data_IF_680694434578
#
_entry.id   IF_680694434578
#
_cell.length_a   1.000
_cell.length_b   1.000
_cell.length_c   1.000
_cell.angle_alpha   90.00
_cell.angle_beta   90.00
_cell.angle_gamma   90.00
#
_symmetry.space_group_name_H-M   'P 1'
#
loop_
_entity.id
_entity.type
_entity.pdbx_description
1 polymer ?
#
# COMPACT_ATOMS: atom_id res chain seq x y z
N UNK A 1 -1.05 -13.09 -62.66
CA UNK A 1 -2.05 -11.99 -61.86
C UNK A 1 -2.31 -12.51 -60.50
N UNK A 2 -1.72 -13.81 -60.00
CA UNK A 2 -1.82 -13.69 -58.03
C UNK A 2 -0.30 -12.96 -57.67
N UNK A 3 1.02 -13.05 -58.36
CA UNK A 3 1.85 -12.30 -57.86
C UNK A 3 2.03 -10.74 -57.88
N UNK A 4 0.64 -10.46 -58.83
CA UNK A 4 0.52 -8.87 -59.08
C UNK A 4 -0.74 -8.62 -57.78
N UNK A 5 -1.65 -9.42 -57.78
CA UNK A 5 -2.44 -9.11 -56.74
C UNK A 5 -1.78 -9.38 -55.28
N UNK A 6 -0.94 -10.04 -54.88
CA UNK A 6 -0.51 -9.95 -53.74
C UNK A 6 0.78 -8.63 -53.17
N UNK A 7 1.50 -8.29 -54.64
CA UNK A 7 2.21 -6.71 -54.82
C UNK A 7 1.34 -5.53 -55.13
N UNK A 8 0.27 -5.59 -54.96
CA UNK A 8 -0.72 -4.24 -54.76
C UNK A 8 -1.74 -4.40 -53.64
N UNK A 9 -1.91 -5.73 -52.88
CA UNK A 9 -2.01 -5.54 -51.56
C UNK A 9 -1.14 -5.01 -50.70
N UNK A 10 0.26 -5.36 -50.67
CA UNK A 10 1.16 -4.79 -50.42
C UNK A 10 1.86 -3.18 -50.50
N UNK A 11 1.19 -2.88 -51.83
CA UNK A 11 1.39 -1.77 -51.64
C UNK A 11 0.33 -0.36 -51.96
N UNK A 12 -1.01 -1.37 -51.79
CA UNK A 12 -1.76 -0.91 -51.12
C UNK A 12 -1.88 -0.37 -49.67
N UNK A 13 -1.32 -1.07 -49.15
CA UNK A 13 -0.86 -0.98 -47.53
C UNK A 13 0.17 -0.13 -47.33
N UNK A 14 0.86 0.52 -48.00
CA UNK A 14 2.27 1.54 -48.14
C UNK A 14 1.30 2.74 -47.90
N UNK A 15 0.02 2.62 -48.99
CA UNK A 15 -0.36 4.47 -49.33
C UNK A 15 -1.49 4.80 -49.20
N UNK A 16 -1.95 4.12 -47.62
CA UNK A 16 -2.96 4.32 -47.00
C UNK A 16 -4.53 4.09 -47.26
N UNK A 17 -4.31 3.76 -48.87
CA UNK A 17 -5.67 3.27 -49.59
C UNK A 17 -6.11 2.06 -49.81
N UNK A 18 -6.66 1.61 -48.58
CA UNK A 18 -7.43 0.13 -48.70
C UNK A 18 -8.65 0.88 -48.62
N UNK A 19 -9.46 0.46 -49.99
CA UNK A 19 -11.06 0.97 -49.94
C UNK A 19 -11.51 -0.45 -48.83
N UNK A 20 -12.94 -0.23 -48.46
CA UNK A 20 -13.53 -1.08 -47.97
C UNK A 20 -13.94 -2.22 -48.35
N UNK A 21 -13.43 -2.72 -49.40
CA UNK A 21 -13.97 -3.95 -50.47
C UNK A 21 -12.64 -4.78 -50.01
N UNK A 22 -11.32 -4.91 -49.13
CA UNK A 22 -10.36 -5.78 -49.01
C UNK A 22 -11.67 -7.32 -48.45
N UNK A 23 -11.80 -8.30 -49.06
CA UNK A 23 -12.25 -9.66 -48.14
C UNK A 23 -11.47 -9.81 -46.80
N UNK A 24 -12.33 -9.55 -45.56
CA UNK A 24 -11.65 -10.17 -44.10
C UNK A 24 -10.29 -11.66 -43.96
N UNK A 25 -11.31 -12.67 -45.14
CA UNK A 25 -10.13 -13.56 -45.17
C UNK A 25 -8.38 -12.88 -45.81
N UNK A 26 -8.78 -12.49 -46.98
CA UNK A 26 -7.50 -11.80 -47.49
C UNK A 26 -6.66 -10.90 -46.68
N UNK A 27 -7.43 -10.12 -45.83
CA UNK A 27 -6.51 -9.14 -44.78
C UNK A 27 -5.98 -10.77 -43.96
N UNK A 28 -6.70 -11.71 -43.30
CA UNK A 28 -5.77 -12.37 -42.25
C UNK A 28 -4.94 -13.14 -43.15
N UNK A 29 -4.84 -13.73 -44.19
CA UNK A 29 -3.93 -13.89 -44.91
C UNK A 29 -3.01 -12.77 -45.35
N UNK A 30 -2.61 -11.56 -45.37
CA UNK A 30 -2.01 -11.33 -45.77
C UNK A 30 -0.99 -10.88 -44.50
N UNK A 31 -1.76 -10.62 -42.97
CA UNK A 31 -1.36 -10.23 -41.76
C UNK A 31 -0.55 -11.80 -41.08
N UNK A 32 -0.98 -12.61 -41.63
CA UNK A 32 -0.58 -13.93 -41.09
C UNK A 32 0.93 -14.56 -42.14
N UNK A 33 0.90 -14.23 -42.96
CA UNK A 33 2.53 -14.18 -44.29
C UNK A 33 3.24 -13.11 -43.32
N UNK A 34 3.08 -11.65 -43.26
CA UNK A 34 3.89 -10.93 -42.41
C UNK A 34 4.04 -10.93 -41.09
N UNK A 35 3.40 -11.36 -40.37
CA UNK A 35 3.96 -11.72 -38.93
C UNK A 35 5.32 -13.30 -39.03
N UNK A 36 4.56 -14.33 -39.78
CA UNK A 36 5.49 -15.51 -40.21
C UNK A 36 6.92 -14.99 -40.72
N UNK A 37 6.95 -13.82 -41.72
CA UNK A 37 8.36 -13.27 -42.40
C UNK A 37 8.95 -12.51 -41.17
N UNK A 38 7.96 -12.68 -39.55
CA UNK A 38 9.23 -11.22 -38.48
C UNK A 38 10.30 -12.28 -38.18
N UNK A 39 9.78 -13.71 -38.02
CA UNK A 39 11.16 -14.63 -37.47
C UNK A 39 11.56 -13.64 -36.00
N UNK A 40 11.40 -12.96 -35.73
CA UNK A 40 12.71 -12.34 -34.72
C UNK A 40 12.91 -11.00 -34.85
N UNK A 41 12.80 -10.39 -36.42
CA UNK A 41 13.53 -9.51 -37.03
C UNK A 41 12.49 -8.19 -36.63
N UNK A 42 13.74 -7.59 -35.93
CA UNK A 42 12.54 -6.16 -35.90
C UNK A 42 12.59 -4.96 -36.73
N UNK A 43 13.52 -5.01 -38.36
CA UNK A 43 13.41 -4.40 -39.32
C UNK A 43 12.15 -5.62 -39.86
N UNK A 44 11.47 -5.92 -39.32
CA UNK A 44 10.35 -6.53 -40.42
C UNK A 44 8.89 -6.46 -39.66
N UNK A 45 8.93 -5.66 -38.51
CA UNK A 45 7.99 -5.12 -37.52
C UNK A 45 6.74 -4.20 -38.24
N UNK A 46 7.47 -3.18 -38.49
CA UNK A 46 6.49 -2.50 -38.95
C UNK A 46 5.34 -3.14 -40.73
N UNK A 47 6.07 -3.84 -40.83
CA UNK A 47 5.10 -4.20 -42.20
C UNK A 47 4.02 -4.86 -41.64
N UNK A 48 4.25 -6.52 -40.50
CA UNK A 48 3.58 -6.81 -39.53
C UNK A 48 2.16 -5.81 -38.75
N UNK A 49 2.71 -5.11 -38.71
CA UNK A 49 1.80 -4.42 -37.86
C UNK A 49 0.80 -3.92 -37.94
N UNK A 50 1.40 -2.96 -39.53
CA UNK A 50 0.51 -2.51 -40.16
C UNK A 50 -0.22 -3.81 -40.90
N UNK A 51 0.13 -4.71 -41.10
CA UNK A 51 -1.15 -5.75 -41.81
C UNK A 51 -1.82 -6.07 -40.25
N UNK A 52 -1.67 -6.24 -39.09
CA UNK A 52 -2.35 -6.59 -37.90
C UNK A 52 -3.16 -5.38 -37.86
N UNK A 53 -3.08 -4.43 -38.15
CA UNK A 53 -3.79 -2.90 -37.89
C UNK A 53 -4.92 -3.11 -38.82
N UNK A 54 -4.62 -3.25 -40.12
CA UNK A 54 -5.60 -3.68 -41.42
C UNK A 54 -6.44 -4.09 -41.31
N UNK A 55 -6.08 -5.67 -40.39
CA UNK A 55 -7.17 -6.94 -40.52
C UNK A 55 -8.22 -6.60 -39.52
N UNK A 56 -7.47 -6.30 -38.53
CA UNK A 56 -8.44 -5.59 -36.95
C UNK A 56 -8.98 -4.72 -36.66
N UNK A 57 -9.07 -3.74 -37.97
CA UNK A 57 -9.71 -2.42 -37.97
C UNK A 57 -11.66 -3.18 -38.65
N UNK A 58 -11.51 -4.38 -39.16
CA UNK A 58 -12.94 -4.87 -39.69
C UNK A 58 -13.37 -5.55 -38.68
N UNK A 59 -14.99 -5.43 -38.09
CA UNK A 59 -15.54 -5.51 -37.02
C UNK A 59 -15.65 -7.18 -37.09
N UNK A 60 -15.58 -8.01 -37.87
CA UNK A 60 -16.21 -9.33 -38.20
C UNK A 60 -14.26 -10.39 -37.68
N UNK A 61 -13.11 -9.49 -37.85
CA UNK A 61 -12.08 -9.83 -37.26
C UNK A 61 -11.86 -9.85 -35.81
N UNK A 62 -12.48 -8.80 -35.34
CA UNK A 62 -12.10 -8.60 -33.93
C UNK A 62 -12.53 -10.20 -32.98
N UNK A 63 -13.60 -10.88 -33.84
CA UNK A 63 -14.00 -12.13 -32.63
C UNK A 63 -13.38 -13.30 -33.67
N UNK A 64 -13.03 -13.24 -34.66
CA UNK A 64 -12.48 -14.27 -35.76
C UNK A 64 -11.21 -14.67 -35.15
N UNK A 65 -11.45 -15.89 -34.50
CA UNK A 65 -10.51 -17.09 -33.84
C UNK A 65 -8.57 -16.51 -34.40
N UNK A 66 -9.04 -16.95 -36.18
CA UNK A 66 -7.78 -17.08 -36.71
C UNK A 66 -6.87 -15.61 -36.70
N UNK A 67 -7.80 -14.29 -36.78
CA UNK A 67 -7.44 -12.87 -37.02
C UNK A 67 -7.14 -12.70 -35.31
N UNK A 68 -7.48 -13.55 -34.29
CA UNK A 68 -7.12 -13.29 -32.59
C UNK A 68 -5.90 -14.10 -32.54
N UNK A 69 -5.86 -15.37 -33.59
CA UNK A 69 -4.27 -16.38 -33.29
C UNK A 69 -3.32 -15.22 -33.95
N UNK A 70 -3.32 -14.35 -34.87
CA UNK A 70 -2.13 -14.22 -35.46
C UNK A 70 -1.99 -12.56 -34.97
N UNK A 71 -3.08 -12.38 -34.44
CA UNK A 71 -2.68 -10.97 -33.21
C UNK A 71 -1.46 -11.27 -32.24
N UNK A 72 -2.11 -12.77 -31.72
CA UNK A 72 -1.40 -12.96 -30.19
C UNK A 72 0.01 -13.11 -30.82
N UNK A 73 0.34 -14.07 -31.98
CA UNK A 73 1.58 -14.65 -32.41
C UNK A 73 2.61 -13.09 -32.77
N UNK A 74 1.89 -11.98 -33.17
CA UNK A 74 2.32 -10.70 -33.55
C UNK A 74 3.32 -10.38 -32.31
N UNK A 75 2.52 -10.41 -31.29
CA UNK A 75 3.02 -9.69 -29.76
C UNK A 75 3.72 -10.68 -29.47
N UNK A 76 3.93 -11.87 -29.36
CA UNK A 76 4.70 -13.03 -29.09
C UNK A 76 6.18 -13.14 -29.94
N UNK A 77 6.29 -12.82 -31.20
CA UNK A 77 7.05 -11.86 -31.78
C UNK A 77 7.85 -11.00 -31.44
N UNK A 78 7.25 -10.00 -30.61
CA UNK A 78 7.63 -8.30 -30.26
C UNK A 78 7.87 -9.40 -28.90
N UNK A 79 7.79 -9.87 -28.22
CA UNK A 79 8.52 -10.35 -26.76
C UNK A 79 9.77 -11.23 -26.91
N UNK A 80 9.71 -12.02 -27.59
CA UNK A 80 11.24 -12.43 -28.57
C UNK A 80 11.77 -11.79 -28.46
N UNK A 81 11.67 -10.46 -29.41
CA UNK A 81 12.92 -9.75 -29.62
C UNK A 81 13.19 -8.60 -28.65
N UNK A 82 12.44 -8.61 -27.24
CA UNK A 82 13.11 -7.98 -26.05
C UNK A 82 13.86 -8.75 -25.33
N UNK A 83 13.47 -10.63 -25.66
CA UNK A 83 14.46 -11.34 -25.13
C UNK A 83 15.65 -11.91 -25.39
N UNK A 84 15.48 -11.75 -27.02
CA UNK A 84 16.68 -11.74 -27.83
C UNK A 84 17.59 -10.62 -27.22
N UNK A 85 17.52 -9.32 -27.41
CA UNK A 85 18.32 -8.24 -26.97
C UNK A 85 18.46 -8.60 -25.75
N UNK A 86 17.93 -8.96 -24.65
CA UNK A 86 18.24 -9.25 -23.06
C UNK A 86 19.29 -10.35 -23.17
N UNK A 87 19.61 -11.53 -23.58
CA UNK A 87 20.45 -12.30 -24.03
C UNK A 87 21.45 -11.51 -24.55
N UNK A 88 21.27 -11.14 -25.46
CA UNK A 88 22.39 -10.66 -26.56
C UNK A 88 23.40 -9.38 -25.40
N UNK A 89 22.58 -8.72 -24.45
CA UNK A 89 23.00 -7.90 -23.90
C UNK A 89 23.80 -8.57 -22.44
N UNK A 90 23.16 -9.63 -22.14
CA UNK A 90 24.18 -10.17 -21.40
C UNK A 90 25.41 -10.96 -21.72
N UNK A 91 25.70 -11.55 -22.59
CA UNK A 91 26.64 -11.87 -23.57
C UNK A 91 27.95 -10.89 -23.79
N UNK A 92 27.20 -9.45 -23.87
CA UNK A 92 27.93 -8.07 -24.82
C UNK A 92 28.59 -7.56 -23.75
N UNK A 93 27.92 -7.58 -22.64
CA UNK A 93 28.10 -6.18 -21.34
C UNK A 93 27.28 -5.24 -22.37
N UNK A 94 26.81 -4.86 -23.34
CA UNK A 94 25.87 -3.70 -23.51
C UNK A 94 24.63 -3.50 -22.72
N UNK A 95 24.01 -2.56 -22.25
CA UNK A 95 23.08 -2.12 -22.11
C UNK A 95 22.16 -1.98 -22.66
N UNK A 96 20.84 -2.96 -22.73
CA UNK A 96 19.49 -2.82 -23.28
C UNK A 96 18.50 -2.29 -22.70
N UNK A 97 17.45 -1.79 -23.52
CA UNK A 97 16.23 -1.32 -22.65
C UNK A 97 14.77 -2.61 -23.47
N UNK A 98 14.08 -2.70 -22.55
CA UNK A 98 12.52 -3.17 -23.14
C UNK A 98 12.15 -2.57 -23.90
N UNK A 99 11.57 -2.52 -25.14
CA UNK A 99 10.70 -1.97 -26.16
C UNK A 99 9.37 -2.52 -25.99
N UNK A 100 9.12 -3.47 -26.02
CA UNK A 100 7.65 -4.04 -25.78
C UNK A 100 7.12 -4.15 -24.74
N UNK A 101 7.08 -3.29 -23.86
CA UNK A 101 7.14 -4.05 -22.38
C UNK A 101 5.70 -4.64 -22.08
N UNK A 102 4.80 -4.13 -23.01
CA UNK A 102 2.89 -4.89 -22.90
C UNK A 102 2.66 -5.70 -23.79
N UNK A 103 3.54 -6.22 -24.56
CA UNK A 103 3.58 -7.31 -25.91
C UNK A 103 2.99 -9.03 -25.02
N UNK A 104 3.86 -9.03 -24.31
CA UNK A 104 3.33 -10.19 -23.77
C UNK A 104 2.24 -10.69 -23.23
N UNK A 105 1.48 -9.42 -22.15
CA UNK A 105 0.08 -9.30 -22.30
C UNK A 105 -1.03 -8.92 -22.72
N UNK A 106 -0.65 -8.33 -24.13
CA UNK A 106 -1.36 -8.30 -25.35
C UNK A 106 -1.39 -9.69 -26.26
N UNK A 107 -0.05 -10.31 -26.18
CA UNK A 107 -0.58 -11.63 -26.32
C UNK A 107 -1.54 -12.63 -25.90
N UNK A 108 -1.30 -12.77 -24.57
CA UNK A 108 -2.29 -13.33 -23.74
C UNK A 108 -3.40 -13.09 -24.05
N UNK A 109 -4.00 -11.64 -23.89
CA UNK A 109 -5.35 -11.18 -24.13
C UNK A 109 -6.05 -12.06 -25.49
N UNK A 110 -5.49 -11.64 -26.69
CA UNK A 110 -5.46 -11.60 -27.82
C UNK A 110 -5.61 -13.39 -28.13
N UNK A 111 -5.28 -14.27 -27.80
CA UNK A 111 -4.71 -15.87 -27.43
C UNK A 111 -5.79 -16.45 -26.73
N UNK A 112 -6.30 -15.83 -25.53
CA UNK A 112 -7.28 -16.20 -24.39
C UNK A 112 -9.15 -15.39 -25.41
N UNK A 113 -8.92 -14.69 -25.83
CA UNK A 113 -10.01 -14.93 -26.79
C UNK A 113 -10.16 -15.44 -27.79
N UNK A 114 -9.06 -15.64 -28.79
CA UNK A 114 -9.27 -16.79 -29.93
C UNK A 114 -9.52 -18.03 -29.20
N UNK A 115 -8.92 -18.60 -27.88
CA UNK A 115 -9.58 -20.20 -27.24
C UNK A 115 -11.08 -20.18 -27.37
N UNK A 116 -11.80 -18.81 -26.96
CA UNK A 116 -13.35 -18.64 -26.86
C UNK A 116 -13.82 -18.60 -28.48
N UNK A 117 -13.25 -17.78 -29.46
CA UNK A 117 -14.05 -17.84 -30.40
C UNK A 117 -13.95 -19.17 -31.35
N UNK A 118 -13.67 -20.31 -30.98
CA UNK A 118 -13.31 -21.75 -31.40
C UNK A 118 -13.67 -22.94 -30.72
N UNK A 119 -14.21 -23.81 -31.02
CA UNK A 119 -14.40 -25.03 -30.66
C UNK A 119 -13.20 -26.16 -31.11
N UNK A 120 -13.37 -26.29 -32.29
CA UNK A 120 -12.23 -26.64 -33.47
C UNK A 120 -11.29 -27.20 -32.66
N UNK A 121 -10.57 -28.24 -32.34
CA UNK A 121 -9.71 -29.07 -31.72
C UNK A 121 -8.26 -29.20 -32.17
N UNK A 122 -7.98 -28.74 -33.54
CA UNK A 122 -7.27 -28.82 -34.40
C UNK A 122 -6.64 -26.83 -34.35
N UNK A 123 -7.56 -26.10 -34.26
CA UNK A 123 -7.34 -24.79 -33.86
C UNK A 123 -7.11 -24.44 -32.39
N UNK A 124 -7.99 -25.18 -31.18
CA UNK A 124 -7.59 -24.88 -30.12
C UNK A 124 -6.25 -24.91 -29.95
N UNK A 125 -5.27 -26.66 -30.65
CA UNK A 125 -4.10 -27.02 -30.46
C UNK A 125 -2.75 -25.85 -30.80
N UNK A 126 -3.15 -24.94 -32.04
CA UNK A 126 -2.40 -23.82 -32.41
C UNK A 126 -2.46 -22.41 -31.44
N UNK A 127 -4.14 -22.38 -30.49
CA UNK A 127 -4.22 -21.32 -29.69
C UNK A 127 -2.72 -21.84 -28.83
N UNK A 128 -3.15 -23.06 -27.97
CA UNK A 128 -2.36 -23.67 -27.23
C UNK A 128 -1.22 -23.51 -27.42
N UNK A 129 -0.37 -23.84 -28.46
CA UNK A 129 1.12 -23.38 -28.71
C UNK A 129 1.33 -21.92 -28.21
N UNK A 130 0.48 -21.31 -28.89
CA UNK A 130 1.03 -19.43 -29.00
C UNK A 130 0.88 -19.28 -27.29
N UNK A 131 -0.62 -19.64 -26.23
CA UNK A 131 -0.67 -19.31 -25.32
C UNK A 131 0.64 -19.99 -24.37
N UNK A 132 1.34 -20.85 -24.24
CA UNK A 132 2.83 -21.15 -23.72
C UNK A 132 3.54 -20.75 -24.42
N UNK A 133 4.11 -20.04 -25.42
CA UNK A 133 4.96 -19.08 -25.85
C UNK A 133 4.21 -17.23 -24.90
N UNK A 134 3.78 -17.12 -25.34
CA UNK A 134 2.76 -15.69 -24.62
C UNK A 134 2.99 -16.26 -22.62
N UNK A 135 2.98 -17.04 -22.10
CA UNK A 135 3.23 -17.23 -20.90
C UNK A 135 4.93 -17.46 -20.33
N UNK A 136 5.77 -18.16 -21.28
CA UNK A 136 7.40 -17.92 -21.23
C UNK A 136 7.47 -16.40 -21.10
N UNK A 137 7.08 -15.65 -22.26
CA UNK A 137 7.17 -14.20 -22.17
C UNK A 137 6.52 -13.31 -21.11
N UNK A 138 5.55 -14.05 -20.26
CA UNK A 138 5.04 -12.96 -19.50
C UNK A 138 6.27 -13.21 -18.07
N UNK A 139 6.61 -14.37 -18.12
CA UNK A 139 7.57 -15.01 -16.91
C UNK A 139 9.20 -14.11 -16.76
N UNK A 140 9.10 -13.75 -18.16
CA UNK A 140 10.84 -12.99 -18.54
C UNK A 140 10.30 -11.76 -17.96
N UNK A 141 9.03 -11.01 -18.03
CA UNK A 141 8.65 -9.93 -17.88
C UNK A 141 8.36 -9.45 -16.60
N UNK A 142 8.08 -10.77 -15.44
CA UNK A 142 8.07 -10.81 -14.34
C UNK A 142 9.58 -10.67 -13.46
N UNK A 143 10.36 -11.26 -14.03
CA UNK A 143 11.72 -11.16 -13.56
C UNK A 143 12.28 -9.95 -13.58
N UNK A 144 12.22 -9.44 -15.01
CA UNK A 144 12.42 -7.97 -15.78
C UNK A 144 12.36 -6.85 -14.66
N UNK A 145 10.74 -6.58 -14.93
CA UNK A 145 10.18 -5.84 -13.93
C UNK A 145 10.47 -5.44 -12.15
N UNK A 146 10.34 -6.44 -11.62
CA UNK A 146 11.11 -7.23 -10.24
C UNK A 146 12.35 -6.58 -10.03
N UNK A 147 13.25 -7.11 -10.81
CA UNK A 147 14.35 -6.47 -11.17
C UNK A 147 14.91 -4.54 -10.87
N UNK A 148 14.00 -4.28 -12.00
CA UNK A 148 13.98 -3.13 -11.95
C UNK A 148 12.83 -2.19 -10.78
N UNK A 149 12.13 -3.03 -10.00
CA UNK A 149 10.88 -2.05 -8.87
C UNK A 149 9.96 -1.73 -9.69
N UNK A 150 9.98 -1.85 -11.03
CA UNK A 150 8.56 -2.05 -11.46
C UNK A 150 7.48 -2.57 -11.46
N UNK A 151 7.39 -2.46 -10.23
CA UNK A 151 6.18 -3.23 -9.23
C UNK A 151 4.64 -3.37 -9.94
N UNK A 152 4.17 -2.22 -10.91
CA UNK A 152 2.87 -2.51 -11.01
C UNK A 152 3.30 -3.41 -12.60
N UNK A 153 4.23 -3.28 -13.73
CA UNK A 153 4.52 -3.89 -14.63
C UNK A 153 4.38 -5.18 -13.89
N UNK A 154 5.28 -5.97 -13.25
CA UNK A 154 5.56 -6.80 -12.68
C UNK A 154 4.58 -7.59 -12.47
N UNK A 155 3.26 -7.17 -11.57
CA UNK A 155 2.25 -6.85 -11.19
C UNK A 155 1.31 -7.43 -12.29
N UNK A 156 0.96 -6.56 -13.42
CA UNK A 156 0.47 -6.93 -14.31
C UNK A 156 0.41 -8.25 -15.38
N UNK A 157 2.11 -8.70 -15.37
CA UNK A 157 2.69 -9.57 -16.65
C UNK A 157 1.88 -10.88 -15.58
N UNK A 158 2.19 -10.93 -14.03
CA UNK A 158 1.90 -12.38 -13.72
C UNK A 158 0.77 -12.65 -13.13
N UNK A 159 -0.14 -11.17 -13.20
CA UNK A 159 -1.56 -11.72 -13.21
C UNK A 159 -2.05 -12.49 -14.72
N UNK A 160 -1.29 -11.55 -15.69
CA UNK A 160 -1.78 -11.96 -17.23
C UNK A 160 -0.98 -13.76 -17.54
N UNK A 161 -0.30 -13.41 -16.70
CA UNK A 161 -0.09 -15.34 -16.30
C UNK A 161 -0.61 -16.26 -15.98
N UNK A 162 -0.83 -15.96 -14.54
CA UNK A 162 -2.15 -16.77 -13.78
C UNK A 162 -3.17 -16.90 -14.72
N UNK A 163 -3.81 -15.85 -15.47
CA UNK A 163 -5.10 -15.83 -16.51
C UNK A 163 -4.55 -16.92 -17.98
N UNK A 164 -3.39 -17.08 -18.07
CA UNK A 164 -2.86 -17.75 -19.90
C UNK A 164 -3.07 -19.34 -18.77
N UNK A 165 -2.43 -18.90 -17.14
CA UNK A 165 -2.76 -20.75 -16.80
C UNK A 165 -4.13 -21.21 -16.85
N UNK A 166 -4.90 -20.65 -16.56
CA UNK A 166 -6.06 -21.25 -16.12
C UNK A 166 -6.98 -21.54 -17.78
N UNK A 167 -6.60 -20.47 -18.61
CA UNK A 167 -6.97 -20.63 -20.08
C UNK A 167 -6.28 -21.97 -20.45
N UNK A 168 -4.87 -22.16 -20.00
CA UNK A 168 -4.56 -23.56 -20.13
C UNK A 168 -4.76 -24.91 -20.28
N UNK A 169 -5.38 -24.84 -18.93
CA UNK A 169 -5.64 -25.51 -18.20
C UNK A 169 -7.50 -25.92 -18.69
N UNK A 170 -8.16 -24.60 -19.04
CA UNK A 170 -9.40 -25.07 -19.41
C UNK A 170 -9.55 -25.98 -20.36
N UNK A 171 -8.40 -25.72 -21.76
CA UNK A 171 -8.03 -26.51 -23.13
C UNK A 171 -7.66 -28.11 -22.77
N UNK A 172 -7.07 -28.43 -21.86
CA UNK A 172 -6.16 -29.16 -21.42
C UNK A 172 -4.86 -29.49 -21.86
N UNK A 173 -4.51 -28.19 -22.06
CA UNK A 173 -3.20 -27.85 -22.14
C UNK A 173 -2.50 -27.77 -21.09
N UNK A 174 -0.73 -28.19 -20.99
CA UNK A 174 0.15 -28.04 -20.30
C UNK A 174 0.57 -26.62 -19.88
N UNK A 175 1.07 -26.03 -18.63
CA UNK A 175 1.18 -25.03 -18.22
C UNK A 175 2.86 -24.66 -17.53
N UNK A 176 3.36 -23.63 -17.31
CA UNK A 176 4.53 -23.93 -16.67
C UNK A 176 4.13 -23.92 -15.28
N UNK A 177 2.91 -23.56 -14.45
CA UNK A 177 2.55 -23.56 -13.24
C UNK A 177 1.53 -25.07 -12.36
N UNK A 178 1.69 -25.80 -13.80
CA UNK A 178 0.99 -27.21 -13.73
C UNK A 178 1.62 -27.73 -12.21
N UNK A 179 2.69 -27.73 -11.55
CA UNK A 179 2.62 -28.11 -10.62
C UNK A 179 2.27 -27.54 -9.30
N UNK A 180 1.41 -27.98 -8.22
CA UNK A 180 0.92 -27.46 -7.69
C UNK A 180 1.76 -26.33 -6.64
N UNK A 181 2.84 -26.56 -6.47
CA UNK A 181 3.73 -25.86 -5.58
C UNK A 181 4.47 -24.74 -6.35
N UNK A 182 4.30 -24.69 -7.52
CA UNK A 182 4.56 -23.72 -8.14
C UNK A 182 3.78 -22.53 -8.76
N UNK A 183 2.54 -22.98 -8.66
CA UNK A 183 1.11 -22.14 -8.69
C UNK A 183 1.01 -21.11 -7.49
N UNK A 184 1.37 -21.82 -6.32
CA UNK A 184 1.11 -21.35 -5.30
C UNK A 184 1.83 -20.53 -4.97
N UNK A 185 3.47 -20.63 -5.63
CA UNK A 185 4.59 -19.71 -5.28
C UNK A 185 3.59 -18.22 -5.63
N UNK A 186 3.35 -18.66 -7.21
CA UNK A 186 2.99 -17.14 -8.22
C UNK A 186 1.93 -16.64 -7.48
N UNK A 187 0.70 -17.13 -6.80
CA UNK A 187 -0.27 -16.75 -6.28
C UNK A 187 0.01 -15.80 -4.68
N UNK A 188 1.45 -16.54 -4.17
CA UNK A 188 2.20 -15.61 -3.10
C UNK A 188 2.61 -14.65 -3.93
N UNK A 189 3.43 -14.18 -5.02
CA UNK A 189 3.98 -13.40 -5.81
C UNK A 189 2.97 -12.41 -5.82
N UNK A 190 2.10 -13.04 -7.16
CA UNK A 190 1.25 -11.45 -7.20
C UNK A 190 -0.09 -11.30 -6.34
N UNK A 191 0.03 -11.76 -5.11
CA UNK A 191 -0.76 -10.99 -4.01
C UNK A 191 0.65 -10.17 -3.26
N UNK A 192 2.12 -10.37 -2.90
CA UNK A 192 2.67 -9.21 -2.59
C UNK A 192 3.06 -8.66 -3.42
N UNK A 193 3.43 -8.70 -4.68
CA UNK A 193 3.50 -7.73 -5.86
C UNK A 193 1.99 -6.26 -6.10
N UNK A 194 0.91 -7.17 -5.52
CA UNK A 194 -0.15 -6.04 -5.50
C UNK A 194 0.31 -5.13 -4.13
N UNK A 195 0.54 -6.03 -3.24
CA UNK A 195 0.97 -4.70 -1.92
C UNK A 195 1.67 -3.61 -2.51
N UNK A 196 2.99 -4.03 -2.92
CA UNK A 196 3.95 -3.06 -4.00
C UNK A 196 3.26 -1.86 -5.36
N UNK A 197 2.36 -2.43 -5.70
CA UNK A 197 1.45 -2.26 -6.89
C UNK A 197 0.90 -1.05 -6.53
N UNK A 198 -0.03 -1.20 -5.20
CA UNK A 198 -1.33 -0.15 -4.50
C UNK A 198 -2.54 -0.97 -5.51
N UNK A 199 -2.59 -2.31 -6.01
CA UNK A 199 -3.61 -3.04 -6.55
C UNK A 199 -4.00 -4.66 -5.78
N UNK A 200 -4.24 -4.10 -3.98
CA UNK A 200 -5.18 -4.64 -3.35
C UNK A 200 -6.50 -4.84 -3.91
N UNK A 201 -6.92 -3.90 -4.56
CA UNK A 201 -7.90 -3.72 -4.42
C UNK A 201 -8.83 -5.13 -5.80
N UNK A 202 -8.23 -4.92 -6.70
CA UNK A 202 -7.41 -5.91 -7.92
C UNK A 202 -7.56 -6.99 -7.44
N UNK A 203 -6.97 -7.64 -6.73
CA UNK A 203 -6.78 -8.87 -6.04
C UNK A 203 -7.02 -9.63 -5.00
N UNK A 204 -8.32 -9.05 -4.39
CA UNK A 204 -9.15 -9.79 -3.57
C UNK A 204 -9.41 -11.33 -3.84
N UNK A 205 -9.61 -11.63 -5.17
CA UNK A 205 -10.07 -13.32 -5.55
C UNK A 205 -8.52 -13.91 -5.80
N UNK A 206 -7.22 -13.27 -5.77
CA UNK A 206 -6.37 -14.04 -5.37
C UNK A 206 -6.10 -14.33 -3.85
N UNK A 207 -6.18 -13.13 -3.03
CA UNK A 207 -6.35 -13.57 -2.01
C UNK A 207 -7.59 -14.69 -1.24
N UNK A 208 -8.40 -14.86 -1.66
CA UNK A 208 -9.40 -15.58 -1.32
C UNK A 208 -8.43 -17.04 -2.29
N UNK A 209 -8.05 -17.25 -3.01
CA UNK A 209 -7.53 -18.25 -3.96
C UNK A 209 -6.70 -18.75 -2.93
N UNK A 210 -5.65 -17.77 -2.47
CA UNK A 210 -4.32 -18.54 -1.55
C UNK A 210 -4.98 -18.64 -0.03
N UNK A 211 -6.18 -18.43 0.34
CA UNK A 211 -7.01 -18.72 1.74
C UNK A 211 -7.35 -20.65 1.30
N UNK A 212 -8.40 -20.36 0.38
CA UNK A 212 -8.98 -21.59 -0.24
C UNK A 212 -7.62 -22.69 -0.37
N UNK A 213 -6.74 -22.74 -0.77
CA UNK A 213 -5.26 -23.18 -1.21
C UNK A 213 -5.12 -23.59 0.00
N UNK A 214 -5.00 -22.98 1.37
CA UNK A 214 -4.52 -22.83 2.60
C UNK A 214 -2.46 -22.50 2.39
N UNK A 215 -2.59 -21.35 1.59
CA UNK A 215 -1.52 -20.95 1.68
C UNK A 215 -1.11 -19.63 1.94
N UNK A 216 -2.19 -19.28 2.24
CA UNK A 216 -2.28 -17.96 3.06
C UNK A 216 -1.01 -17.33 4.18
N UNK A 217 -0.77 -15.87 4.04
CA UNK A 217 -0.30 -15.41 5.32
C UNK A 217 -0.65 -14.39 5.77
N UNK A 218 -0.19 -14.30 7.01
CA UNK A 218 -0.59 -12.94 7.69
C UNK A 218 -1.24 -11.50 6.69
N UNK A 219 -0.05 -11.48 5.83
CA UNK A 219 0.01 -9.94 4.99
C UNK A 219 -1.80 -10.23 4.21
N UNK A 220 -2.14 -11.50 3.35
CA UNK A 220 -3.46 -11.71 2.81
C UNK A 220 -4.61 -11.14 3.97
N UNK A 221 -4.42 -11.32 5.24
CA UNK A 221 -5.69 -11.01 5.91
C UNK A 221 -5.67 -9.42 6.47
N UNK A 222 -4.33 -8.58 6.27
CA UNK A 222 -4.37 -7.78 6.81
C UNK A 222 -4.51 -6.33 5.39
N UNK A 223 -4.14 -7.05 4.13
CA UNK A 223 -4.53 -6.97 2.91
C UNK A 223 -6.24 -6.61 2.73
N UNK A 224 -6.71 -7.42 2.74
CA UNK A 224 -8.44 -8.02 2.98
C UNK A 224 -9.25 -6.93 4.05
N UNK A 225 -8.89 -7.26 5.07
CA UNK A 225 -9.15 -5.79 6.20
C UNK A 225 -8.97 -4.40 5.31
N UNK A 226 -7.63 -4.01 5.02
CA UNK A 226 -7.96 -2.63 4.19
C UNK A 226 -8.36 -2.30 3.45
N UNK A 227 -8.89 -3.55 1.96
CA UNK A 227 -9.26 -3.18 1.08
C UNK A 227 -11.16 -3.22 1.58
N UNK A 228 -11.57 -3.87 2.45
CA UNK A 228 -12.99 -3.85 3.26
C UNK A 228 -13.34 -3.03 3.78
N UNK A 229 -12.28 -2.44 4.41
CA UNK A 229 -12.57 -1.95 5.78
C UNK A 229 -13.79 -0.70 5.60
N UNK A 230 -13.65 0.05 4.33
CA UNK A 230 -14.36 1.23 3.37
C UNK A 230 -15.95 0.31 3.10
N UNK A 231 -15.65 -0.81 2.37
CA UNK A 231 -17.29 -0.97 1.76
C UNK A 231 -18.31 -1.89 2.54
N UNK A 232 -16.88 -2.64 3.33
CA UNK A 232 -17.96 -3.68 3.82
C UNK A 232 -17.37 -3.95 4.68
N UNK A 233 -17.38 -3.40 6.48
CA UNK A 233 -16.67 -3.21 7.77
C UNK A 233 -16.64 -4.55 8.42
N UNK A 234 -17.49 -5.45 8.07
CA UNK A 234 -18.41 -6.65 8.77
C UNK A 234 -17.89 -7.58 8.01
N UNK A 235 -17.22 -8.05 6.96
CA UNK A 235 -16.59 -8.62 6.02
C UNK A 235 -14.91 -8.24 6.33
N UNK A 236 -14.30 -6.87 6.62
CA UNK A 236 -13.18 -6.48 7.21
C UNK A 236 -12.70 -7.18 8.15
N UNK A 237 -13.23 -6.93 9.26
CA UNK A 237 -13.37 -7.47 10.51
C UNK A 237 -13.39 -9.16 10.55
N UNK A 238 -14.25 -9.62 10.05
CA UNK A 238 -14.13 -10.85 9.80
C UNK A 238 -12.77 -11.88 9.14
N UNK A 239 -11.69 -11.16 8.44
CA UNK A 239 -10.80 -11.16 7.77
C UNK A 239 -9.72 -11.15 8.71
N UNK A 240 -9.67 -9.83 9.60
CA UNK A 240 -8.86 -9.45 11.05
C UNK A 240 -9.23 -10.50 11.57
N UNK A 241 -10.10 -11.13 12.29
CA UNK A 241 -10.26 -11.89 13.23
C UNK A 241 -9.55 -13.34 12.87
N UNK A 242 -10.04 -13.42 11.43
CA UNK A 242 -9.17 -15.00 11.02
C UNK A 242 -7.97 -14.69 10.87
N UNK A 243 -7.34 -13.71 10.55
CA UNK A 243 -5.58 -13.44 11.02
C UNK A 243 -5.21 -13.65 12.27
N UNK A 244 -6.07 -12.96 13.14
CA UNK A 244 -5.58 -13.28 14.29
C UNK A 244 -5.39 -14.74 15.21
N UNK A 245 -6.85 -14.95 14.42
CA UNK A 245 -6.83 -16.34 15.26
C UNK A 245 -5.90 -17.53 14.28
N UNK A 246 -4.91 -16.95 13.24
CA UNK A 246 -4.15 -18.01 12.42
C UNK A 246 -2.81 -17.83 12.79
N UNK A 247 -2.68 -16.51 12.88
CA UNK A 247 -0.91 -15.55 12.77
C UNK A 247 -1.11 -14.83 14.25
N UNK A 248 -1.68 -15.52 15.69
CA UNK A 248 -1.78 -14.39 16.91
C UNK A 248 -0.80 -13.72 17.04
N UNK A 249 0.65 -14.35 16.80
CA UNK A 249 2.34 -13.36 17.03
C UNK A 249 2.04 -12.29 16.05
N UNK A 250 1.73 -12.43 14.87
CA UNK A 250 2.00 -11.00 13.81
C UNK A 250 1.60 -10.12 13.93
N UNK A 251 2.68 -8.87 14.34
CA UNK A 251 2.71 -7.58 15.20
C UNK A 251 1.70 -6.95 14.15
N UNK A 252 1.80 -6.67 12.92
CA UNK A 252 1.17 -6.23 12.05
C UNK A 252 -0.69 -6.56 12.09
N UNK A 253 -0.53 -7.58 11.97
CA UNK A 253 -2.70 -8.06 12.57
C UNK A 253 -2.59 -7.24 13.80
N UNK A 254 -1.91 -7.98 14.97
CA UNK A 254 -2.38 -7.29 15.79
C UNK A 254 -2.25 -5.42 15.75
N UNK A 255 -1.52 -4.60 15.61
CA UNK A 255 -1.62 -3.15 15.17
C UNK A 255 -2.73 -3.03 14.68
N UNK A 256 -2.52 -3.73 13.38
CA UNK A 256 -4.32 -3.44 12.74
C UNK A 256 -5.63 -3.82 13.38
N UNK A 257 -5.78 -4.77 14.49
CA UNK A 257 -6.76 -5.16 15.13
C UNK A 257 -6.92 -3.63 16.61
N UNK A 258 -5.61 -3.11 17.36
CA UNK A 258 -5.11 -2.32 17.99
C UNK A 258 -6.19 -1.00 17.32
N UNK A 259 -5.85 -0.54 16.30
CA UNK A 259 -6.30 0.63 14.98
C UNK A 259 -7.78 0.19 14.97
N UNK A 260 -8.04 -0.58 14.55
CA UNK A 260 -9.90 -0.84 14.39
C UNK A 260 -10.27 -1.10 15.53
N UNK A 261 -10.13 -1.51 17.15
CA UNK A 261 -10.94 -0.96 18.38
C UNK A 261 -10.63 0.59 18.82
N UNK A 262 -9.61 1.23 18.40
CA UNK A 262 -9.67 2.72 18.56
C UNK A 262 -9.94 3.65 17.60
N UNK A 263 -10.18 3.15 16.68
CA UNK A 263 -11.45 3.92 15.66
C UNK A 263 -12.91 3.67 15.91
N UNK A 264 -13.09 2.03 16.77
CA UNK A 264 -14.22 2.05 17.00
C UNK A 264 -15.18 2.44 18.21
N UNK A 265 -13.77 3.13 18.80
CA UNK A 265 -13.87 3.37 20.42
C UNK A 265 -14.27 2.60 21.35
N UNK A 266 -13.75 1.07 21.08
CA UNK A 266 -14.00 0.22 21.90
C UNK A 266 -12.58 -0.14 23.13
N UNK A 267 -12.34 1.04 23.39
CA UNK A 267 -11.19 1.32 24.19
C UNK A 267 -10.77 0.18 25.37
N UNK A 268 -12.17 -0.48 26.33
CA UNK A 268 -12.21 -1.08 27.25
C UNK A 268 -11.19 -2.71 26.33
N UNK A 269 -11.83 -2.73 25.17
CA UNK A 269 -11.61 -4.35 24.33
C UNK A 269 -10.14 -4.04 23.90
N UNK A 270 -9.87 -2.93 24.11
CA UNK A 270 -8.06 -2.61 23.37
C UNK A 270 -7.34 -2.85 24.39
N UNK A 271 -7.82 -2.44 25.61
CA UNK A 271 -6.84 -2.31 27.12
C UNK A 271 -6.43 -3.91 26.73
N UNK A 272 -7.32 -5.14 27.04
CA UNK A 272 -7.43 -6.32 26.80
C UNK A 272 -6.26 -7.29 25.62
N UNK A 273 -6.31 -6.38 24.79
CA UNK A 273 -5.87 -7.05 23.67
C UNK A 273 -4.14 -6.18 23.81
N UNK A 274 -4.29 -5.62 23.94
CA UNK A 274 -2.58 -4.38 24.38
C UNK A 274 -1.68 -5.37 25.29
N UNK A 275 -2.31 -5.37 26.16
CA UNK A 275 -2.24 -6.22 27.25
C UNK A 275 -1.77 -7.75 27.19
N UNK A 276 -2.03 -8.44 26.17
CA UNK A 276 -2.19 -9.71 25.84
C UNK A 276 -0.61 -9.33 24.52
N UNK A 277 -0.84 -8.20 23.53
CA UNK A 277 0.45 -8.22 23.25
C UNK A 277 1.75 -8.21 23.49
N UNK A 278 1.44 -7.18 24.82
CA UNK A 278 2.74 -7.01 25.63
C UNK A 278 3.41 -8.23 26.50
N UNK A 279 2.26 -8.86 26.81
CA UNK A 279 2.84 -10.72 27.13
C UNK A 279 3.58 -11.45 26.26
N UNK A 280 3.20 -11.22 24.91
CA UNK A 280 4.08 -11.94 24.02
C UNK A 280 5.24 -11.50 23.38
N UNK A 281 4.96 -9.76 23.27
CA UNK A 281 6.62 -8.85 22.78
C UNK A 281 7.02 -8.02 24.12
N UNK A 282 7.34 -8.69 24.81
CA UNK A 282 7.72 -7.94 26.61
C UNK A 282 8.98 -6.54 26.03
N UNK A 283 9.27 -6.43 24.75
CA UNK A 283 10.59 -5.57 25.04
C UNK A 283 9.74 -4.38 23.64
N UNK A 284 8.32 -4.93 23.22
CA UNK A 284 8.05 -3.75 22.29
C UNK A 284 6.99 -2.40 22.86
N UNK A 285 7.81 -1.14 22.85
CA UNK A 285 7.83 0.09 23.10
C UNK A 285 6.84 0.55 22.75
N UNK A 286 6.28 0.10 21.78
CA UNK A 286 4.94 0.96 21.30
C UNK A 286 3.88 0.41 21.62
N UNK A 287 3.97 -0.98 22.51
CA UNK A 287 2.59 -1.51 22.84
C UNK A 287 2.58 -0.75 24.43
N UNK A 288 3.74 -0.47 25.25
CA UNK A 288 3.57 0.10 26.45
C UNK A 288 2.82 1.54 25.90
N UNK A 289 3.55 2.13 25.18
CA UNK A 289 2.98 4.02 25.05
C UNK A 289 1.55 3.97 24.27
N UNK A 290 1.32 3.14 23.85
CA UNK A 290 -0.37 2.74 22.91
C UNK A 290 -1.07 2.28 23.69
N UNK A 291 -1.03 1.43 24.97
CA UNK A 291 -1.61 1.45 25.97
C UNK A 291 -1.72 2.50 26.82
N UNK A 292 -0.62 3.30 27.59
CA UNK A 292 -0.94 4.79 27.75
C UNK A 292 -2.16 5.82 27.31
N UNK A 293 -1.59 5.54 25.97
CA UNK A 293 -2.61 6.41 24.66
C UNK A 293 -3.65 6.24 25.25
N UNK A 294 -4.36 4.86 25.10
CA UNK A 294 -6.03 4.40 25.61
C UNK A 294 -6.20 4.47 27.00
N UNK A 295 -5.27 4.58 28.16
CA UNK A 295 -5.85 5.00 29.24
C UNK A 295 -6.40 6.45 29.60
N UNK A 296 -5.51 7.13 28.60
CA UNK A 296 -5.14 8.66 28.47
C UNK A 296 -6.94 8.80 28.00
N UNK A 297 -7.13 8.60 27.07
CA UNK A 297 -8.47 8.48 26.33
C UNK A 297 -9.68 8.41 26.89
N UNK A 298 -9.47 7.31 27.68
CA UNK A 298 -10.30 6.84 28.10
C UNK A 298 -10.99 7.98 29.21
N UNK A 299 -9.78 8.37 30.36
CA UNK A 299 -9.52 9.52 31.38
C UNK A 299 -10.10 10.59 31.06
N UNK A 300 -10.09 10.87 29.23
CA UNK A 300 -10.44 12.17 28.90
C UNK A 300 -12.19 12.10 28.73
N UNK A 301 -12.66 10.83 28.66
CA UNK A 301 -14.08 10.60 28.18
C UNK A 301 -15.03 10.73 29.28
N UNK A 302 -14.20 9.74 30.56
CA UNK A 302 -14.71 9.81 31.73
C UNK A 302 -15.57 10.90 32.30
N UNK A 303 -16.56 10.63 33.01
CA UNK A 303 -17.67 11.87 33.27
C UNK A 303 -17.44 11.88 34.99
N UNK A 304 -17.12 10.44 35.63
CA UNK A 304 -16.73 10.31 36.97
C UNK A 304 -15.19 10.53 37.00
N UNK A 305 -14.91 11.97 38.08
CA UNK A 305 -13.66 12.30 38.29
C UNK A 305 -12.92 11.27 38.86
N UNK A 306 -13.60 10.75 39.94
CA UNK A 306 -12.19 9.68 40.36
C UNK A 306 -11.78 8.26 39.40
N UNK A 307 -12.80 7.89 38.66
CA UNK A 307 -12.63 6.48 37.39
C UNK A 307 -11.83 7.68 36.78
N UNK A 308 -11.81 8.87 36.39
CA UNK A 308 -10.98 9.78 35.17
C UNK A 308 -9.61 9.78 35.93
N UNK A 309 -9.45 10.26 37.20
CA UNK A 309 -7.80 9.92 37.59
C UNK A 309 -7.30 8.35 37.99
N UNK A 310 -7.77 7.19 38.19
CA UNK A 310 -7.73 6.21 37.94
C UNK A 310 -7.26 5.86 36.40
N UNK A 311 -7.93 6.37 35.28
CA UNK A 311 -7.28 6.41 34.15
C UNK A 311 -5.74 6.85 33.84
N UNK A 312 -5.79 8.33 34.25
CA UNK A 312 -5.21 8.96 34.11
C UNK A 312 -3.52 8.35 34.90
N UNK A 313 -3.90 7.93 36.29
CA UNK A 313 -2.73 7.00 37.09
C UNK A 313 -2.51 5.52 35.66
N UNK A 314 -3.00 5.32 35.41
CA UNK A 314 -2.96 3.62 34.84
C UNK A 314 -2.28 4.52 33.47
N UNK A 315 -2.39 5.41 32.75
CA UNK A 315 -1.61 5.91 31.71
C UNK A 315 -0.07 6.30 32.03
N UNK A 316 -0.08 6.93 33.12
CA UNK A 316 1.43 7.65 33.50
C UNK A 316 1.92 6.31 33.99
N UNK A 317 1.71 5.56 34.81
CA UNK A 317 2.68 4.11 34.80
C UNK A 317 2.60 3.72 33.04
N UNK A 318 2.21 3.59 31.85
CA UNK A 318 2.26 2.85 30.71
C UNK A 318 3.81 4.18 30.32
N UNK A 319 3.39 5.07 30.55
CA UNK A 319 4.41 6.46 30.23
C UNK A 319 5.60 6.20 30.67
N UNK A 320 5.42 6.17 31.88
CA UNK A 320 7.11 5.79 32.59
C UNK A 320 7.44 4.90 32.25
N UNK A 321 6.91 3.65 32.18
CA UNK A 321 7.35 2.19 31.48
C UNK A 321 7.86 2.26 30.13
N UNK A 322 7.04 2.79 29.09
CA UNK A 322 7.88 3.66 28.15
C UNK A 322 9.50 4.38 28.23
N UNK A 323 9.15 5.00 28.67
CA UNK A 323 11.14 5.88 29.14
C UNK A 323 11.52 4.98 29.51
N UNK A 324 11.43 3.96 30.50
CA UNK A 324 12.05 3.13 31.02
C UNK A 324 12.95 2.42 30.19
N UNK A 325 12.12 2.38 29.17
CA UNK A 325 12.63 1.10 27.94
C UNK A 325 13.56 1.97 26.83
N UNK A 326 12.61 3.24 26.80
CA UNK A 326 13.32 4.12 25.69
C UNK A 326 13.17 5.67 26.23
N UNK A 327 14.40 5.90 26.71
CA UNK A 327 14.24 7.32 27.40
C UNK A 327 14.26 8.42 26.72
N UNK A 328 14.67 8.24 25.25
CA UNK A 328 14.12 9.78 24.42
C UNK A 328 13.10 9.53 23.73
N UNK A 329 12.26 8.64 24.36
CA UNK A 329 10.62 8.82 23.44
C UNK A 329 10.26 9.91 23.59
N UNK A 330 9.97 10.50 22.61
CA UNK A 330 9.88 12.37 22.73
C UNK A 330 7.93 11.97 23.09
N UNK A 331 7.02 11.36 22.32
CA UNK A 331 6.33 11.01 22.81
C UNK A 331 5.45 10.57 24.30
N UNK A 332 6.23 9.92 24.21
CA UNK A 332 5.84 9.32 26.39
C UNK A 332 6.66 10.84 27.02
N UNK A 333 7.42 11.32 26.75
CA UNK A 333 7.86 12.60 27.50
C UNK A 333 6.64 14.05 27.37
N UNK A 334 6.36 13.97 26.10
CA UNK A 334 4.82 14.48 25.78
C UNK A 334 3.75 14.55 26.96
N UNK A 335 3.45 13.12 26.79
CA UNK A 335 2.10 12.88 27.50
C UNK A 335 2.34 12.56 28.78
N UNK A 336 3.85 12.84 29.56
CA UNK A 336 3.39 12.95 30.63
C UNK A 336 3.26 14.12 31.09
N UNK A 337 4.18 15.55 30.42
CA UNK A 337 4.35 16.40 30.54
C UNK A 337 2.62 17.30 30.47
N UNK A 338 2.02 16.80 29.12
CA UNK A 338 0.51 17.26 28.69
C UNK A 338 -0.52 16.72 30.33
N UNK A 339 -0.13 15.35 31.04
CA UNK A 339 -0.90 14.81 31.22
C UNK A 339 -0.93 15.91 32.76
N UNK A 340 0.49 16.30 33.79
CA UNK A 340 0.80 17.22 34.39
C UNK A 340 -0.25 18.83 34.11
N UNK A 341 0.41 19.55 33.17
CA UNK A 341 -0.43 20.72 32.75
C UNK A 341 -1.85 20.50 32.32
N UNK A 342 -2.43 19.46 32.00
CA UNK A 342 -4.19 19.37 31.86
C UNK A 342 -4.36 19.34 33.50
N UNK A 343 -3.64 18.46 34.31
CA UNK A 343 -4.23 18.80 35.76
C UNK A 343 -3.95 20.56 36.32
N UNK A 344 -3.19 21.11 35.57
CA UNK A 344 -2.54 22.64 36.07
C UNK A 344 -3.59 23.44 35.70
N UNK A 345 -4.09 22.79 34.59
CA UNK A 345 -5.34 23.80 33.79
C UNK A 345 -6.59 23.54 34.28
N UNK A 346 -6.98 22.61 34.87
CA UNK A 346 -8.23 22.59 35.72
C UNK A 346 -8.64 23.22 36.96
N UNK A 347 -6.94 23.35 37.44
CA UNK A 347 -7.26 24.42 38.93
C UNK A 347 -7.36 25.73 37.88
N UNK A 348 -6.49 25.65 36.64
CA UNK A 348 -6.88 27.19 36.11
C UNK A 348 -8.17 27.44 35.91
N UNK A 349 -9.01 26.88 35.64
CA UNK A 349 -10.53 26.61 35.16
C UNK A 349 -11.27 27.25 36.98
N UNK A 350 -10.62 26.03 37.82
CA UNK A 350 -11.50 26.76 39.42
C UNK A 350 -11.02 27.96 39.72
N UNK A 351 -9.80 28.43 39.61
CA UNK A 351 -9.23 29.73 39.98
C UNK A 351 -10.51 30.53 38.77
N UNK A 352 -10.42 30.63 37.84
CA UNK A 352 -11.71 31.67 36.68
C UNK A 352 -12.92 31.68 37.59
N UNK A 353 -13.83 30.33 38.10
CA UNK A 353 -14.85 31.01 38.95
C UNK A 353 -14.69 31.56 40.13
N UNK A 354 -13.82 31.43 40.96
CA UNK A 354 -13.58 32.15 42.20
C UNK A 354 -13.20 33.65 41.60
N UNK A 355 -13.11 34.35 40.51
CA UNK A 355 -12.51 35.61 40.43
C UNK A 355 -13.69 36.85 40.78
N UNK A 356 -15.07 36.41 41.40
CA UNK A 356 -15.46 37.55 41.33
C UNK A 356 -16.19 37.19 42.66
N UNK A 357 -15.38 36.07 43.49
CA UNK A 357 -15.81 35.97 44.85
C UNK A 357 -14.58 36.43 45.81
N UNK A 358 -15.23 37.89 46.50
CA UNK A 358 -14.17 38.74 46.87
C UNK A 358 -14.48 38.57 48.69
N UNK A 359 -15.20 37.06 49.15
CA UNK A 359 -14.97 36.73 50.34
C UNK A 359 -13.93 36.40 50.71
N UNK A 360 -13.55 36.43 52.13
CA UNK A 360 -12.78 35.81 53.00
C UNK A 360 -11.78 34.52 52.16
N UNK A 361 -13.41 33.32 51.77
CA UNK A 361 -13.12 32.23 52.05
C UNK A 361 -12.83 32.04 50.55
N UNK A 362 -13.63 32.86 49.62
CA UNK A 362 -13.14 32.82 47.87
C UNK A 362 -11.38 33.35 47.85
N UNK A 363 -11.03 34.16 48.40
CA UNK A 363 -9.81 34.68 48.41
C UNK A 363 -9.05 33.27 48.48
N UNK A 364 -9.03 32.65 49.75
CA UNK A 364 -8.51 31.67 50.41
C UNK A 364 -8.72 30.59 49.08
N UNK A 365 -9.71 29.79 48.54
CA UNK A 365 -10.11 29.08 47.79
C UNK A 365 -9.06 29.19 46.48
N UNK A 366 -9.13 30.25 46.06
CA UNK A 366 -8.43 31.09 44.79
C UNK A 366 -7.13 30.53 45.43
N UNK A 367 -5.97 31.25 46.30
CA UNK A 367 -4.72 31.39 46.27
C UNK A 367 -4.45 29.70 46.78
N UNK A 368 -5.34 28.98 47.67
CA UNK A 368 -5.24 27.36 47.36
C UNK A 368 -5.06 26.55 45.95
N UNK A 369 -6.22 27.10 44.87
CA UNK A 369 -6.16 26.47 43.52
C UNK A 369 -4.92 26.85 42.65
N UNK A 370 -4.54 28.27 42.87
CA UNK A 370 -3.64 28.92 42.28
C UNK A 370 -1.90 27.85 42.59
N UNK A 371 -1.63 27.68 43.81
CA UNK A 371 -0.89 26.88 44.46
C UNK A 371 -0.55 25.60 44.31
N UNK A 372 -1.72 24.69 43.81
CA UNK A 372 -1.83 23.35 43.13
C UNK A 372 -1.67 23.41 41.76
N UNK A 373 -2.59 24.94 40.92
CA UNK A 373 -1.81 25.23 39.26
C UNK A 373 -0.07 25.43 39.03
N UNK A 374 -0.06 25.56 40.11
CA UNK A 374 2.02 26.09 39.77
C UNK A 374 2.39 24.86 40.33
N UNK A 375 2.30 24.09 41.39
CA UNK A 375 3.00 22.57 41.68
C UNK A 375 2.76 21.39 40.62
N UNK A 376 1.56 21.34 39.80
CA UNK A 376 1.35 20.86 38.47
C UNK A 376 2.23 21.34 37.78
N UNK A 377 2.13 22.42 37.40
CA UNK A 377 3.49 22.74 36.34
C UNK A 377 4.45 22.36 36.40
N UNK A 378 5.08 22.60 37.40
CA UNK A 378 6.23 22.51 38.26
C UNK A 378 6.96 21.00 37.56
N UNK A 379 5.62 20.39 38.10
CA UNK A 379 5.88 18.68 37.82
C UNK A 379 6.35 18.67 36.06
N UNK A 380 5.26 19.47 35.00
CA UNK A 380 5.47 19.00 33.99
C UNK A 380 6.74 19.84 33.27
N UNK A 381 7.04 21.04 33.81
CA UNK A 381 8.06 21.83 32.88
C UNK A 381 9.00 21.05 32.70
N UNK A 382 9.80 20.17 33.65
CA UNK A 382 11.00 19.02 33.13
C UNK A 382 10.46 18.32 32.03
N UNK A 383 9.51 17.75 31.27
CA UNK A 383 8.91 16.84 30.51
C UNK A 383 9.20 18.04 29.80
N UNK A 384 8.61 19.16 30.05
CA UNK A 384 8.29 19.45 28.16
C UNK A 384 9.55 20.66 27.56
N UNK A 385 10.66 21.02 28.79
CA UNK A 385 12.40 21.24 28.53
C UNK A 385 13.02 20.09 28.05
N UNK A 386 12.42 18.70 28.21
CA UNK A 386 13.32 17.63 27.82
C UNK A 386 12.64 17.16 26.43
N UNK A 387 11.54 17.70 26.32
CA UNK A 387 10.55 17.45 24.78
C UNK A 387 11.20 18.59 23.67
N UNK A 388 11.01 19.74 24.08
CA UNK A 388 12.14 20.66 23.50
C UNK A 388 13.47 20.26 23.36
N UNK A 389 14.30 19.79 24.08
CA UNK A 389 15.59 19.56 23.56
C UNK A 389 15.19 18.72 22.79
N UNK A 390 14.82 17.80 22.27
CA UNK A 390 14.87 16.67 21.37
C UNK A 390 14.40 17.06 20.17
N UNK A 391 13.22 18.00 20.04
CA UNK A 391 12.67 18.07 19.53
C UNK A 391 12.37 20.13 19.16
N UNK A 392 13.18 20.90 18.69
CA UNK A 392 12.91 22.71 19.32
C UNK A 392 11.72 23.11 18.21
N UNK A 393 11.12 22.19 17.26
CA UNK A 393 10.08 22.81 16.75
C UNK A 393 8.59 22.36 16.53
N UNK A 394 8.47 20.91 17.87
CA UNK A 394 7.37 20.82 18.29
C UNK A 394 6.32 21.97 18.62
N UNK A 395 5.24 22.62 17.74
CA UNK A 395 4.45 23.49 18.38
C UNK A 395 3.86 23.36 19.93
N UNK A 396 3.29 22.28 20.06
CA UNK A 396 2.86 21.92 20.85
C UNK A 396 3.33 22.09 22.80
N UNK A 397 4.75 21.56 21.83
CA UNK A 397 5.72 21.68 23.57
C UNK A 397 6.16 23.52 23.65
N UNK A 398 6.19 24.24 22.61
CA UNK A 398 6.30 25.57 22.48
C UNK A 398 4.98 25.78 23.13
N UNK A 399 4.15 25.78 22.49
CA UNK A 399 2.83 26.55 23.51
C UNK A 399 2.44 26.04 24.66
N UNK A 400 2.74 24.79 25.45
CA UNK A 400 2.87 24.51 26.84
C UNK A 400 3.69 25.54 27.69
N UNK A 401 5.45 25.34 27.23
CA UNK A 401 6.43 25.93 27.45
C UNK A 401 6.46 27.48 27.60
N UNK A 402 5.53 28.05 26.73
CA UNK A 402 4.84 29.87 26.94
C UNK A 402 4.37 29.29 28.18
N UNK A 403 3.04 29.01 28.05
CA UNK A 403 2.08 29.12 28.88
C UNK A 403 2.61 28.81 30.43
N UNK A 404 3.19 28.05 30.16
CA UNK A 404 3.78 27.83 31.46
C UNK A 404 4.49 28.76 32.36
N UNK A 405 5.27 29.78 31.68
CA UNK A 405 6.29 30.42 32.07
C UNK A 405 5.62 31.90 32.25
N UNK A 406 4.63 32.20 31.48
CA UNK A 406 3.50 33.05 31.76
C UNK A 406 2.74 32.60 33.19
N UNK A 407 2.04 31.55 33.04
CA UNK A 407 1.41 31.39 34.41
C UNK A 407 2.56 31.30 36.12
N UNK A 408 3.83 31.43 35.88
CA UNK A 408 4.78 31.38 36.79
C UNK A 408 5.68 32.71 36.60
N UNK A 409 4.82 34.07 35.84
CA UNK A 409 5.13 35.64 35.84
C UNK A 409 6.47 35.55 35.69
N UNK A 410 7.35 34.14 34.93
CA UNK A 410 8.55 34.32 33.73
C UNK A 410 8.18 35.19 32.60
N UNK A 411 8.19 36.24 32.75
CA UNK A 411 7.45 36.93 31.39
C UNK A 411 8.88 37.25 30.10
N UNK A 412 9.76 36.91 30.34
CA UNK A 412 11.22 36.73 29.30
C UNK A 412 11.32 35.15 29.10
N UNK A 413 11.17 34.09 29.82
CA UNK A 413 11.15 32.94 29.10
C UNK A 413 9.64 32.51 28.08
N UNK A 414 8.29 32.88 28.92
CA UNK A 414 6.90 33.17 28.29
C UNK A 414 7.31 33.78 26.15
N UNK A 415 8.42 35.06 27.11
CA UNK A 415 8.65 35.89 25.29
C UNK A 415 9.02 35.15 24.81
N UNK A 416 10.34 34.65 25.05
CA UNK A 416 11.24 33.55 23.96
C UNK A 416 10.66 32.24 23.28
N UNK A 417 9.56 31.64 23.96
CA UNK A 417 9.02 30.73 23.29
C UNK A 417 7.71 31.02 22.61
N UNK A 418 7.30 32.51 22.98
CA UNK A 418 6.23 32.68 22.21
C UNK A 418 7.00 33.45 20.75
N UNK A 419 8.30 33.66 20.70
CA UNK A 419 8.75 34.33 19.64
C UNK A 419 9.25 33.15 18.54
N UNK A 420 9.49 31.78 19.63
CA UNK A 420 9.89 30.44 19.04
C UNK A 420 8.91 29.87 18.32
N UNK A 421 7.64 30.09 18.64
CA UNK A 421 6.27 29.40 18.10
C UNK A 421 6.15 30.32 16.79
N UNK A 422 5.90 31.60 16.57
CA UNK A 422 5.73 32.51 15.67
C UNK A 422 6.63 32.31 14.79
N UNK A 423 8.35 32.25 14.55
CA UNK A 423 9.14 31.58 13.81
C UNK A 423 8.46 30.00 13.26
N UNK A 424 8.03 28.90 13.93
CA UNK A 424 7.28 28.25 13.50
C UNK A 424 5.98 28.34 12.49
N UNK A 425 4.93 29.18 12.82
CA UNK A 425 4.04 29.57 12.43
C UNK A 425 3.80 30.13 11.33
N UNK A 426 5.44 30.91 11.38
CA UNK A 426 5.51 31.26 9.86
C UNK A 426 6.57 31.11 8.86
N UNK A 427 6.22 29.85 9.17
CA UNK A 427 7.06 28.01 8.29
C UNK A 427 8.52 28.30 8.34
N UNK A 428 9.19 29.20 8.78
CA UNK A 428 10.67 28.98 9.95
C UNK A 428 10.49 27.81 10.22
N UNK A 429 11.90 27.72 11.18
CA UNK A 429 12.94 26.51 11.65
C UNK A 429 13.69 27.77 13.05
N UNK A 430 13.08 26.61 14.27
CA UNK A 430 13.84 27.15 15.18
C UNK A 430 15.12 26.16 14.91
N UNK A 431 16.99 27.30 14.89
CA UNK A 431 18.02 26.25 14.66
C UNK A 431 18.57 25.70 15.58
N UNK A 432 18.36 25.80 16.73
CA UNK A 432 18.78 24.97 18.08
C UNK A 432 17.41 25.12 19.08
N UNK A 433 17.77 23.55 20.08
CA UNK A 433 17.00 23.93 20.90
C UNK A 433 17.20 25.02 22.47
N UNK A 434 16.35 25.31 22.85
CA UNK A 434 16.64 26.47 23.78
C UNK A 434 17.52 25.47 25.15
N UNK A 435 16.80 24.45 25.21
CA UNK A 435 17.31 23.54 25.91
C UNK A 435 18.14 22.34 25.80
N UNK A 436 19.38 22.33 26.29
CA UNK A 436 20.54 21.26 26.36
C UNK A 436 19.85 20.35 27.46
N UNK A 437 20.26 19.14 26.76
CA UNK A 437 20.38 17.66 27.86
C UNK A 437 21.55 17.65 29.01
#
# INVERSE_FOLDING_TARGET
MKKLFLAFVAFALVTGTLSAQTPAADLIKAANKAVKNMGGKKEKMAAAETAIDAMMKLPENQTNWEALLIKGKFYNEQSAIDNLQKATSQITGKAYKLEFTKSAMMASDALIAASKATQDKKQLKEVVAALNDAQTNLGNYVSEFTDSKDYVSAYNSLNAGLATHDALKALGGKSIFDKVEEYNKQLYLVGLLSVYADKEKESVGIYEKMIAAKKDTSFVYSSLYKVKAESDPAAALKYLEMGRAKYPDDSQLLFTEINYYLKAGKLEILIDKIKAGIAKEPKNVSLYFTLGNVYDNLSQQEKDPAKAQGYTDEAMVYYKKTLEMDAKNSDAIYSIGASFYNKAAQFSKEMKKLESDFSKEGQKKYEASEKLMIAEFDKALPYFKKAESINANDQNTLIALKEIFAKKNDMKMSGEFKSRLETIQGGGKNAKSYFTE
#
